data_IF_587958531689
#
_entry.id   IF_587958531689
#
_cell.length_a   1.000
_cell.length_b   1.000
_cell.length_c   1.000
_cell.angle_alpha   90.00
_cell.angle_beta   90.00
_cell.angle_gamma   90.00
#
_symmetry.space_group_name_H-M   'P 1'
#
loop_
_entity.id
_entity.type
_entity.pdbx_description
1 polymer ?
#
# COMPACT_ATOMS: atom_id res chain seq x y z
N UNK A 1 42.24 0.82 13.32
CA UNK A 1 40.99 -0.53 13.29
C UNK A 1 41.58 -2.10 13.03
N UNK A 2 41.67 -3.41 13.63
CA UNK A 2 42.50 -3.97 13.61
C UNK A 2 42.11 -5.04 12.82
N UNK A 3 40.39 -4.65 11.81
CA UNK A 3 39.88 -5.89 10.99
C UNK A 3 38.35 -5.11 10.86
N UNK A 4 37.19 -5.64 9.95
CA UNK A 4 36.71 -5.14 9.27
C UNK A 4 35.21 -6.50 9.09
N UNK A 5 33.91 -6.08 9.33
CA UNK A 5 32.92 -6.95 8.21
C UNK A 5 32.32 -6.04 7.36
N UNK A 6 31.97 -5.74 6.23
CA UNK A 6 31.54 -5.42 5.15
C UNK A 6 30.35 -5.82 4.41
N UNK A 7 29.46 -5.75 4.31
CA UNK A 7 28.26 -7.06 3.71
C UNK A 7 27.70 -5.91 2.56
N UNK A 8 27.45 -4.70 2.70
CA UNK A 8 27.01 -3.45 1.75
C UNK A 8 27.99 -2.30 1.08
N UNK A 9 27.88 -2.27 -0.38
CA UNK A 9 29.20 -1.30 -0.93
C UNK A 9 28.27 0.58 -1.69
N UNK A 10 28.94 0.85 -1.79
CA UNK A 10 28.46 2.00 -2.82
C UNK A 10 28.06 1.87 -4.01
N UNK A 11 28.70 0.75 -4.65
CA UNK A 11 28.73 0.32 -6.12
C UNK A 11 28.84 -1.09 -5.68
N UNK A 12 27.60 -1.97 -6.06
CA UNK A 12 27.55 -3.49 -6.28
C UNK A 12 27.43 -4.18 -7.68
N UNK A 13 27.85 -5.14 -7.89
CA UNK A 13 27.50 -5.82 -8.78
C UNK A 13 27.02 -6.08 -9.11
N UNK A 14 25.80 -5.69 -10.84
CA UNK A 14 24.38 -6.01 -10.96
C UNK A 14 24.00 -7.80 -10.99
N UNK A 15 25.18 -8.25 -11.45
CA UNK A 15 24.90 -9.79 -11.30
C UNK A 15 26.29 -10.56 -10.60
N UNK A 16 26.25 -12.00 -10.59
CA UNK A 16 27.28 -12.83 -9.97
C UNK A 16 28.43 -12.77 -11.25
N UNK A 17 28.18 -11.96 -12.44
CA UNK A 17 28.87 -12.48 -13.42
C UNK A 17 30.16 -11.18 -13.92
N UNK A 18 29.43 -9.97 -13.17
CA UNK A 18 30.14 -8.62 -12.93
C UNK A 18 31.66 -8.98 -11.74
N UNK A 19 32.61 -8.08 -11.80
CA UNK A 19 33.32 -8.48 -10.95
C UNK A 19 33.87 -7.21 -9.95
N UNK A 20 33.23 -7.76 -8.24
CA UNK A 20 33.22 -6.73 -7.50
C UNK A 20 34.58 -5.62 -7.54
N UNK A 21 34.27 -4.53 -7.37
CA UNK A 21 35.32 -3.50 -7.41
C UNK A 21 35.35 -2.71 -5.74
N UNK A 22 36.83 -2.96 -4.76
CA UNK A 22 36.62 -2.70 -4.03
C UNK A 22 37.54 -2.04 -3.14
N UNK A 23 38.14 -1.06 -2.42
CA UNK A 23 39.63 -0.81 -2.21
C UNK A 23 39.85 -1.75 -1.00
N UNK A 24 38.60 -2.13 -0.53
CA UNK A 24 38.88 -3.11 0.72
C UNK A 24 39.34 -4.35 0.73
N UNK A 25 39.14 -5.08 -0.57
CA UNK A 25 39.96 -6.59 -1.29
C UNK A 25 41.44 -6.36 -1.12
N UNK A 26 42.13 -4.85 -0.84
CA UNK A 26 43.47 -5.25 -0.35
C UNK A 26 43.78 -5.31 0.89
N UNK A 27 42.84 -5.50 1.58
CA UNK A 27 42.99 -5.79 3.36
C UNK A 27 42.10 -7.34 3.74
N UNK A 28 43.33 -8.18 4.09
CA UNK A 28 43.59 -9.35 4.49
C UNK A 28 42.47 -9.46 5.89
N UNK A 29 42.47 -8.91 6.75
CA UNK A 29 41.72 -8.73 8.23
C UNK A 29 40.22 -7.69 7.85
N UNK A 30 39.82 -7.85 6.82
CA UNK A 30 38.47 -7.35 6.18
C UNK A 30 38.03 -8.99 5.78
N UNK A 31 36.56 -8.87 6.17
CA UNK A 31 35.30 -10.34 5.35
C UNK A 31 34.60 -9.15 4.72
N UNK A 32 34.31 -9.65 3.67
CA UNK A 32 33.60 -9.21 2.41
C UNK A 32 32.45 -10.02 2.28
N UNK A 33 31.27 -9.36 2.44
CA UNK A 33 30.37 -10.28 1.82
C UNK A 33 29.25 -9.80 1.05
N UNK A 34 28.74 -10.54 0.11
CA UNK A 34 28.13 -10.32 -1.40
C UNK A 34 26.69 -9.41 -1.05
N UNK A 35 26.41 -8.43 -0.14
CA UNK A 35 24.65 -8.10 0.38
C UNK A 35 23.84 -9.12 0.47
N UNK A 36 24.55 -10.37 1.57
CA UNK A 36 23.20 -11.35 1.94
C UNK A 36 23.42 -11.88 3.51
N UNK A 37 23.36 -10.44 4.14
CA UNK A 37 22.99 -10.64 5.04
C UNK A 37 21.66 -10.94 5.69
N UNK A 38 20.81 -10.65 5.01
CA UNK A 38 19.11 -11.08 4.86
C UNK A 38 18.61 -12.00 3.79
N UNK A 39 20.34 -12.89 2.99
CA UNK A 39 19.68 -14.16 2.22
C UNK A 39 20.16 -15.48 3.00
N UNK A 40 18.89 -15.55 3.70
CA UNK A 40 18.39 -16.53 4.12
C UNK A 40 17.06 -17.52 3.68
N UNK A 41 17.07 -19.07 4.03
CA UNK A 41 15.94 -19.35 3.50
C UNK A 41 14.60 -18.72 4.71
N UNK A 42 15.03 -18.80 5.42
CA UNK A 42 14.01 -18.50 6.65
C UNK A 42 14.00 -16.97 6.82
N UNK A 43 14.10 -16.12 6.30
CA UNK A 43 14.34 -14.48 5.59
C UNK A 43 13.34 -14.49 4.49
N UNK A 44 13.53 -15.27 3.94
CA UNK A 44 12.79 -15.39 2.40
C UNK A 44 11.54 -16.19 3.17
N UNK A 45 11.46 -16.98 3.44
CA UNK A 45 9.87 -17.39 4.18
C UNK A 45 9.18 -16.70 5.06
N UNK A 46 9.69 -15.49 5.60
CA UNK A 46 9.09 -14.13 6.83
C UNK A 46 8.61 -13.30 5.72
N UNK A 47 9.82 -13.04 4.57
CA UNK A 47 9.41 -11.71 3.39
C UNK A 47 8.29 -12.37 2.84
N UNK A 48 7.86 -13.74 2.63
CA UNK A 48 6.96 -14.25 1.52
C UNK A 48 6.09 -14.14 2.26
N UNK A 49 5.46 -14.70 3.74
CA UNK A 49 4.39 -14.64 4.69
C UNK A 49 4.09 -12.98 4.96
N UNK A 50 4.80 -12.32 4.83
CA UNK A 50 4.75 -10.36 5.07
C UNK A 50 4.26 -9.89 4.28
N UNK A 51 4.78 -9.89 2.67
CA UNK A 51 3.87 -9.45 1.56
C UNK A 51 2.71 -10.36 1.27
N UNK A 52 2.59 -11.49 1.42
CA UNK A 52 1.31 -12.05 0.97
C UNK A 52 -0.01 -11.46 1.89
N UNK A 53 0.15 -11.18 3.33
CA UNK A 53 -0.22 -10.51 4.10
C UNK A 53 -0.59 -9.23 4.10
N UNK A 54 0.07 -8.10 3.40
CA UNK A 54 0.10 -7.25 3.50
C UNK A 54 -1.11 -7.09 1.93
N UNK A 55 -0.52 -8.11 0.73
CA UNK A 55 -1.73 -8.03 -0.47
C UNK A 55 -3.01 -8.66 -0.03
N UNK A 56 -3.17 -9.72 1.29
CA UNK A 56 -4.52 -9.99 1.64
C UNK A 56 -4.85 -8.89 2.13
N UNK A 57 -4.44 -8.31 3.18
CA UNK A 57 -4.80 -7.37 3.76
C UNK A 57 -5.58 -6.11 2.83
N UNK A 58 -4.70 -5.71 1.99
CA UNK A 58 -5.01 -4.68 0.81
C UNK A 58 -6.42 -5.26 -0.36
N UNK A 59 -6.11 -6.36 -0.30
CA UNK A 59 -7.65 -6.91 -1.44
C UNK A 59 -8.66 -6.97 -0.08
N UNK A 60 -8.78 -7.79 1.05
CA UNK A 60 -9.23 -7.90 1.97
C UNK A 60 -10.51 -6.49 2.38
N UNK A 61 -9.68 -5.51 3.16
CA UNK A 61 -9.73 -4.29 4.09
C UNK A 61 -9.61 -3.09 3.25
N UNK A 62 -8.96 -2.87 2.12
CA UNK A 62 -8.11 -1.73 1.29
C UNK A 62 -7.02 -1.26 2.53
N UNK A 63 -6.35 -1.56 3.49
CA UNK A 63 -5.08 -0.92 4.25
C UNK A 63 -4.18 -1.34 3.00
N UNK A 64 -3.79 -0.08 3.02
CA UNK A 64 -2.31 0.90 2.22
C UNK A 64 -0.78 0.81 3.77
N UNK A 65 -1.22 0.44 5.14
CA UNK A 65 0.16 0.68 5.50
C UNK A 65 1.18 -0.36 5.15
N UNK A 66 2.42 0.17 5.61
CA UNK A 66 3.36 0.02 5.09
C UNK A 66 3.85 0.29 3.62
N UNK A 67 2.60 0.56 2.85
CA UNK A 67 2.92 0.36 1.15
C UNK A 67 3.91 2.03 0.85
N UNK A 68 5.10 1.31 0.24
CA UNK A 68 6.15 2.40 -0.03
C UNK A 68 5.89 3.68 -0.96
N UNK A 69 4.89 3.54 -1.83
CA UNK A 69 4.00 4.17 -2.92
C UNK A 69 2.86 4.71 -2.79
N UNK A 70 2.06 4.55 -1.77
CA UNK A 70 0.47 4.66 -1.52
C UNK A 70 0.33 5.64 0.02
N UNK A 71 -0.56 6.62 0.07
CA UNK A 71 -0.94 7.02 1.02
C UNK A 71 -1.26 6.06 2.09
N UNK A 72 -0.63 6.11 3.53
CA UNK A 72 -0.63 4.88 4.21
C UNK A 72 -2.53 5.19 4.89
N UNK A 73 -3.43 4.11 5.11
CA UNK A 73 -4.51 4.07 5.24
C UNK A 73 -5.06 2.96 5.79
N UNK A 74 -5.44 2.73 6.72
CA UNK A 74 -6.14 1.88 7.83
C UNK A 74 -7.52 2.34 8.40
N UNK A 75 -8.53 1.79 7.94
CA UNK A 75 -9.67 1.70 8.72
C UNK A 75 -10.08 0.55 9.58
N UNK A 76 -10.22 0.60 10.72
CA UNK A 76 -10.84 -0.26 11.28
C UNK A 76 -12.09 -1.09 10.70
N UNK A 77 -12.78 -2.12 10.71
CA UNK A 77 -13.62 -3.11 10.46
C UNK A 77 -15.11 -2.68 10.57
N UNK A 78 -16.27 -2.02 10.51
CA UNK A 78 -17.22 -1.92 10.96
C UNK A 78 -18.50 -3.16 10.70
N UNK A 79 -19.00 -4.04 11.97
CA UNK A 79 -19.62 -4.76 10.98
C UNK A 79 -21.07 -4.30 10.77
N UNK A 80 -21.68 -5.51 9.42
CA UNK A 80 -22.75 -4.79 9.11
C UNK A 80 -22.58 -3.84 7.90
N UNK A 81 -21.65 -3.52 7.32
CA UNK A 81 -21.10 -2.45 6.62
C UNK A 81 -20.43 -2.65 5.58
N UNK A 82 -20.55 -2.06 4.04
CA UNK A 82 -19.61 -2.08 3.06
C UNK A 82 -18.49 -1.25 2.97
N UNK A 83 -17.69 -1.72 2.14
CA UNK A 83 -16.64 -0.81 1.88
C UNK A 83 -16.52 -0.52 0.24
N UNK A 84 -15.94 0.86 0.28
CA UNK A 84 -15.52 1.40 -0.65
C UNK A 84 -14.21 1.71 -0.91
N UNK A 85 -13.29 1.62 -1.53
CA UNK A 85 -11.86 1.90 -1.66
C UNK A 85 -12.62 3.24 -3.36
N UNK A 86 -11.66 4.47 -2.61
CA UNK A 86 -11.64 5.35 -3.66
C UNK A 86 -10.10 6.17 -3.64
N UNK A 87 -9.80 5.72 -4.80
CA UNK A 87 -8.40 6.17 -5.19
C UNK A 87 -8.31 7.79 -6.04
N UNK A 88 -8.11 8.81 -6.22
CA UNK A 88 -8.06 10.16 -6.93
C UNK A 88 -7.32 11.16 -7.20
N UNK A 89 -7.45 11.74 -7.97
CA UNK A 89 -6.56 12.70 -7.79
C UNK A 89 -6.32 13.86 -6.72
N UNK A 90 -5.29 14.21 -5.92
CA UNK A 90 -5.17 14.94 -4.99
C UNK A 90 -5.51 16.23 -5.60
N UNK A 91 -6.94 17.02 -5.54
CA UNK A 91 -7.96 18.20 -5.82
C UNK A 91 -9.00 18.26 -5.74
N UNK A 92 -8.78 19.75 -4.92
CA UNK A 92 -9.99 20.63 -4.70
C UNK A 92 -11.70 19.95 -4.79
N UNK A 93 -12.39 19.77 -3.88
CA UNK A 93 -13.83 19.53 -4.04
C UNK A 93 -14.23 18.24 -4.30
N UNK A 94 -13.20 16.66 -4.79
CA UNK A 94 -12.77 15.78 -4.89
C UNK A 94 -13.87 14.98 -3.93
N UNK A 95 -13.42 14.99 -2.51
CA UNK A 95 -14.11 14.55 -1.40
C UNK A 95 -15.72 15.16 -1.08
N UNK A 96 -16.16 16.32 -1.92
CA UNK A 96 -17.61 16.67 -1.93
C UNK A 96 -18.19 16.20 -2.76
N UNK A 97 -17.61 16.12 -3.62
CA UNK A 97 -18.47 14.98 -5.33
C UNK A 97 -18.43 13.78 -4.58
N UNK A 98 -17.74 13.13 -3.90
CA UNK A 98 -17.99 11.89 -3.50
C UNK A 98 -18.86 11.67 -2.61
N UNK A 99 -18.81 12.24 -1.27
CA UNK A 99 -19.64 12.32 -0.36
C UNK A 99 -21.19 12.64 -0.78
N UNK A 100 -21.58 13.90 -1.84
CA UNK A 100 -22.68 14.02 -2.48
C UNK A 100 -22.85 12.71 -3.27
N UNK A 101 -22.60 11.91 -3.64
CA UNK A 101 -22.92 10.53 -4.33
C UNK A 101 -23.54 9.84 -3.44
N UNK A 102 -23.14 9.36 -1.71
CA UNK A 102 -24.13 8.84 -0.62
C UNK A 102 -24.71 9.73 -0.24
N UNK A 103 -25.08 11.13 -0.38
CA UNK A 103 -26.15 11.95 0.28
C UNK A 103 -27.17 11.84 -0.27
N UNK A 104 -26.87 11.66 -1.95
CA UNK A 104 -27.85 11.79 -2.70
C UNK A 104 -28.13 10.18 -3.55
N UNK A 105 -27.58 9.15 -2.50
CA UNK A 105 -28.53 7.67 -2.88
C UNK A 105 -28.91 7.48 -0.81
N UNK A 106 -29.15 8.36 -0.01
CA UNK A 106 -29.43 8.20 1.09
C UNK A 106 -28.76 7.30 1.77
N UNK A 107 -27.43 7.16 1.74
CA UNK A 107 -26.50 6.26 2.48
C UNK A 107 -26.16 6.85 3.16
N UNK A 108 -26.00 6.33 4.33
CA UNK A 108 -25.12 6.60 6.18
C UNK A 108 -23.79 5.79 5.65
N UNK A 109 -23.17 6.94 6.51
CA UNK A 109 -21.51 6.91 6.09
C UNK A 109 -21.07 6.52 7.81
N UNK A 110 -20.68 4.94 7.83
CA UNK A 110 -20.76 4.58 9.21
C UNK A 110 -19.60 4.84 9.65
N UNK A 111 -17.89 4.94 8.59
CA UNK A 111 -16.75 5.59 8.95
C UNK A 111 -15.94 5.88 7.83
N UNK A 112 -14.86 6.99 8.16
CA UNK A 112 -13.99 7.29 6.35
C UNK A 112 -12.88 7.29 7.20
N UNK A 113 -11.85 7.29 6.20
CA UNK A 113 -10.52 7.53 6.58
C UNK A 113 -9.76 8.08 5.21
N UNK A 114 -9.66 9.23 4.99
CA UNK A 114 -9.27 9.82 3.71
C UNK A 114 -7.28 9.55 4.43
N UNK A 115 -6.35 9.95 3.35
CA UNK A 115 -4.90 10.39 3.70
C UNK A 115 -4.63 11.04 2.26
N UNK A 116 -3.64 11.71 2.12
CA UNK A 116 -3.62 12.12 0.25
C UNK A 116 -1.77 12.17 0.19
N UNK A 117 -1.15 12.34 -0.36
CA UNK A 117 0.22 12.57 -1.10
C UNK A 117 0.30 13.81 -1.79
N UNK A 118 0.92 14.23 -2.63
CA UNK A 118 1.38 15.36 -3.58
C UNK A 118 0.50 15.46 -4.80
N UNK A 119 0.05 13.67 -4.96
CA UNK A 119 -0.40 13.43 -6.45
C UNK A 119 -2.20 12.95 -6.13
N UNK A 120 -2.11 12.23 -5.48
CA UNK A 120 -3.33 11.35 -5.05
C UNK A 120 -3.42 11.23 -3.39
N UNK A 121 -5.25 11.24 -3.31
CA UNK A 121 -5.84 10.91 -2.56
C UNK A 121 -6.57 8.94 -2.37
N UNK A 122 -6.43 8.85 -1.02
CA UNK A 122 -7.04 7.72 -0.89
C UNK A 122 -7.73 7.49 0.43
N UNK A 123 -9.11 7.42 0.13
CA UNK A 123 -10.18 7.35 1.38
C UNK A 123 -10.33 5.98 1.49
N UNK A 124 -10.79 5.30 2.30
CA UNK A 124 -11.48 3.95 2.63
C UNK A 124 -12.58 4.68 3.19
N UNK A 125 -14.07 4.25 2.99
CA UNK A 125 -15.52 4.71 3.53
C UNK A 125 -16.50 3.11 3.17
N UNK A 126 -16.67 2.78 4.86
CA UNK A 126 -17.56 1.83 5.63
C UNK A 126 -19.09 2.57 5.17
N UNK A 127 -19.74 1.94 5.05
CA UNK A 127 -21.18 2.46 4.67
C UNK A 127 -21.99 1.54 5.20
N UNK A 128 -23.52 2.26 5.34
CA UNK A 128 -24.40 1.06 6.11
C UNK A 128 -25.45 0.74 4.31
N UNK A 129 -25.40 -0.72 4.38
CA UNK A 129 -26.91 -1.00 3.57
C UNK A 129 -28.11 -1.65 4.27
N UNK A 130 -28.99 -0.98 3.91
CA UNK A 130 -30.63 -1.42 4.00
C UNK A 130 -30.49 -2.43 2.86
N UNK A 131 -31.87 -3.42 3.14
CA UNK A 131 -32.29 -4.69 2.27
C UNK A 131 -32.89 -3.93 1.10
N UNK A 132 -33.04 -2.56 0.44
CA UNK A 132 -33.22 -2.22 -0.87
C UNK A 132 -32.38 -1.62 -1.86
N UNK A 133 -30.63 -1.74 -1.11
CA UNK A 133 -29.97 -0.38 -1.93
C UNK A 133 -29.71 -1.71 -2.73
N UNK A 134 -29.23 -0.55 -4.23
CA UNK A 134 -28.50 -1.08 -4.68
C UNK A 134 -27.21 -0.88 -5.38
N UNK A 135 -25.69 -1.84 -5.22
CA UNK A 135 -24.52 -0.47 -5.37
C UNK A 135 -24.53 -0.14 -6.60
N UNK A 136 -24.74 -0.60 -7.56
CA UNK A 136 -24.48 0.31 -9.25
C UNK A 136 -24.99 1.55 -9.06
N UNK A 137 -25.67 2.27 -7.86
CA UNK A 137 -25.60 3.66 -7.70
C UNK A 137 -24.45 3.64 -7.35
N UNK A 138 -23.59 3.37 -6.70
CA UNK A 138 -22.28 3.49 -6.69
C UNK A 138 -21.06 3.93 -7.84
N UNK A 139 -21.77 3.05 -8.66
CA UNK A 139 -20.83 3.07 -9.77
C UNK A 139 -20.53 4.89 -10.44
N UNK A 140 -21.69 5.54 -10.18
CA UNK A 140 -20.81 7.01 -10.54
C UNK A 140 -19.66 7.00 -10.05
N UNK A 141 -19.16 6.73 -8.67
CA UNK A 141 -17.92 7.14 -8.20
C UNK A 141 -16.72 7.12 -9.18
N UNK A 142 -16.69 5.75 -10.05
CA UNK A 142 -15.88 5.58 -10.97
C UNK A 142 -15.80 6.76 -11.78
N UNK A 143 -17.02 7.43 -12.21
CA UNK A 143 -16.97 8.14 -13.46
C UNK A 143 -16.48 9.75 -13.01
N UNK A 144 -16.43 9.87 -11.78
CA UNK A 144 -16.52 11.28 -10.95
C UNK A 144 -14.75 11.79 -11.53
N UNK A 145 -14.60 13.09 -12.19
CA UNK A 145 -13.24 13.68 -12.30
C UNK A 145 -12.76 13.85 -11.25
N UNK A 146 -11.57 13.29 -11.96
CA UNK A 146 -10.20 13.21 -10.47
C UNK A 146 -10.34 11.74 -10.47
N UNK A 147 -11.38 10.42 -10.50
CA UNK A 147 -11.31 9.16 -9.82
C UNK A 147 -10.33 8.45 -11.09
N UNK A 148 -9.16 8.04 -10.36
CA UNK A 148 -8.01 7.07 -10.80
C UNK A 148 -8.83 5.63 -10.53
N UNK A 149 -9.38 5.15 -9.27
CA UNK A 149 -9.99 4.08 -9.02
C UNK A 149 -11.10 3.85 -7.81
N UNK A 150 -12.45 2.95 -8.04
CA UNK A 150 -12.52 2.72 -7.01
C UNK A 150 -13.31 1.25 -7.50
N UNK A 151 -12.94 0.67 -5.57
CA UNK A 151 -13.83 -0.35 -5.90
C UNK A 151 -14.41 -0.76 -4.59
N UNK A 152 -15.46 -1.67 -5.09
CA UNK A 152 -16.42 -1.66 -3.57
C UNK A 152 -15.93 -3.41 -3.11
N UNK A 153 -15.61 -3.57 -1.24
CA UNK A 153 -14.99 -4.90 -0.81
C UNK A 153 -16.41 -4.88 -0.26
N UNK A 154 -17.05 -6.48 -0.91
CA UNK A 154 -18.28 -6.88 0.41
C UNK A 154 -17.35 -7.71 1.43
N UNK A 155 -18.01 -7.80 2.30
CA UNK A 155 -17.90 -8.75 3.40
C UNK A 155 -18.98 -9.40 3.75
#
# INVERSE_FOLDING_TARGET
LRGAAVDVFPREPSSNEEEFQSPLRAFDNAILTPHVGGSTEEAQQSIGVEVAEKLAKFNSNGSTVSAVNFPPVSLPPHLGTYRLLHIHRNRPGIMAKVNAVFSDSGINISGQYLQTDDKIGYVVIDFDIGDSFDVRKLEQLKRLDGTLRARIVSR
#
